data_IF_908852730262
#
_entry.id   IF_908852730262
#
_cell.length_a   1.000
_cell.length_b   1.000
_cell.length_c   1.000
_cell.angle_alpha   90.00
_cell.angle_beta   90.00
_cell.angle_gamma   90.00
#
_symmetry.space_group_name_H-M   'P 1'
#
loop_
_entity.id
_entity.type
_entity.pdbx_description
1 polymer ?
#
# COMPACT_ATOMS: atom_id res chain seq x y z
N UNK A 1 20.59 16.05 -21.66
CA UNK A 1 19.09 15.75 -21.05
C UNK A 1 19.77 15.67 -19.47
N UNK A 2 20.16 16.34 -18.63
CA UNK A 2 20.36 15.95 -17.17
C UNK A 2 19.20 16.33 -16.22
N UNK A 3 19.41 15.30 -14.89
CA UNK A 3 18.83 14.77 -14.16
C UNK A 3 17.51 16.04 -13.73
N UNK A 4 17.94 17.06 -13.24
CA UNK A 4 17.20 17.97 -12.89
C UNK A 4 16.36 19.04 -13.64
N UNK A 5 16.48 18.64 -15.05
CA UNK A 5 15.62 19.54 -15.94
C UNK A 5 14.56 18.44 -16.38
N UNK A 6 15.00 16.91 -15.82
CA UNK A 6 13.77 15.88 -15.59
C UNK A 6 12.40 16.00 -14.54
N UNK A 7 13.61 16.13 -13.85
CA UNK A 7 12.77 16.41 -12.33
C UNK A 7 11.79 17.77 -11.73
N UNK A 8 12.33 18.64 -12.76
CA UNK A 8 11.68 19.96 -12.97
C UNK A 8 10.21 19.80 -13.74
N UNK A 9 9.91 19.10 -14.80
CA UNK A 9 9.34 18.79 -15.61
C UNK A 9 8.23 17.71 -14.49
N UNK A 10 8.66 16.67 -14.27
CA UNK A 10 8.23 15.94 -12.82
C UNK A 10 7.17 16.80 -12.05
N UNK A 11 7.76 17.45 -11.32
CA UNK A 11 7.28 18.61 -10.20
C UNK A 11 6.24 19.32 -10.74
N UNK A 12 6.47 20.23 -12.19
CA UNK A 12 5.63 20.91 -12.81
C UNK A 12 4.04 19.98 -13.37
N UNK A 13 4.08 19.11 -13.20
CA UNK A 13 3.02 18.40 -13.99
C UNK A 13 1.76 18.91 -13.04
N UNK A 14 0.71 18.94 -13.26
CA UNK A 14 -0.59 19.19 -12.71
C UNK A 14 -1.48 17.61 -12.78
N UNK A 15 -1.43 17.19 -11.28
CA UNK A 15 -1.96 16.01 -11.11
C UNK A 15 -3.52 15.79 -11.01
N UNK A 16 -4.03 16.97 -11.33
CA UNK A 16 -5.60 17.18 -12.09
C UNK A 16 -5.78 17.80 -13.21
N UNK A 17 -4.90 17.67 -13.71
CA UNK A 17 -5.25 17.81 -15.38
C UNK A 17 -6.28 17.03 -16.33
N UNK A 18 -7.08 17.34 -16.95
CA UNK A 18 -8.02 16.50 -17.63
C UNK A 18 -7.39 15.51 -18.77
N UNK A 19 -7.77 14.15 -18.24
CA UNK A 19 -7.28 13.14 -19.38
C UNK A 19 -7.68 13.51 -20.63
N UNK A 20 -7.19 13.58 -21.85
CA UNK A 20 -7.40 13.47 -23.39
C UNK A 20 -8.57 12.65 -24.21
N UNK A 21 -9.56 13.54 -24.85
CA UNK A 21 -10.41 12.30 -25.29
C UNK A 21 -9.82 11.26 -26.20
N UNK A 22 -8.75 11.21 -26.40
CA UNK A 22 -8.36 10.21 -27.51
C UNK A 22 -6.79 9.15 -26.00
N UNK A 23 -7.13 9.20 -25.37
CA UNK A 23 -6.37 9.13 -24.08
C UNK A 23 -7.09 7.15 -23.82
N UNK A 24 -6.16 6.23 -24.43
CA UNK A 24 -6.41 5.00 -24.43
C UNK A 24 -5.96 4.27 -22.71
N UNK A 25 -6.21 3.69 -22.35
CA UNK A 25 -6.08 2.76 -21.12
C UNK A 25 -4.92 2.09 -21.40
N UNK A 26 -4.13 2.17 -20.28
CA UNK A 26 -2.88 1.44 -20.77
C UNK A 26 -2.92 0.00 -20.37
N UNK A 27 -4.17 -0.17 -19.17
CA UNK A 27 -4.11 -2.02 -19.55
C UNK A 27 -4.74 -2.55 -20.55
N UNK A 28 -5.35 -1.95 -21.49
CA UNK A 28 -5.98 -2.20 -22.80
C UNK A 28 -4.82 -2.89 -24.07
N UNK A 29 -3.56 -1.76 -23.56
CA UNK A 29 -3.00 -1.67 -24.45
C UNK A 29 -1.49 -2.78 -23.63
N UNK A 30 -0.95 -2.99 -22.58
CA UNK A 30 -0.16 -4.02 -21.64
C UNK A 30 -0.82 -5.62 -21.47
N UNK A 31 -2.43 -5.72 -22.04
CA UNK A 31 -3.13 -7.29 -21.19
C UNK A 31 -2.75 -7.35 -19.67
N UNK A 32 -3.30 -8.61 -19.39
CA UNK A 32 -3.40 -9.37 -18.17
C UNK A 32 -2.19 -9.67 -18.16
N UNK A 33 -1.04 -9.06 -18.16
CA UNK A 33 0.40 -9.41 -17.95
C UNK A 33 0.65 -10.17 -16.49
N UNK A 34 1.00 -11.01 -16.27
CA UNK A 34 1.17 -11.35 -14.98
C UNK A 34 2.25 -10.69 -14.52
N UNK A 35 2.08 -10.13 -12.97
CA UNK A 35 2.91 -9.44 -11.81
C UNK A 35 3.96 -9.24 -11.75
N UNK A 36 4.52 -8.72 -12.95
CA UNK A 36 6.12 -8.89 -13.27
C UNK A 36 6.30 -7.99 -14.52
N UNK A 37 5.82 -6.94 -14.61
CA UNK A 37 5.68 -6.18 -15.40
C UNK A 37 7.39 -4.76 -15.81
N UNK A 38 8.71 -5.14 -14.93
CA UNK A 38 9.65 -4.50 -14.99
C UNK A 38 11.09 -6.06 -14.59
N UNK A 39 11.64 -5.33 -15.38
CA UNK A 39 12.89 -6.90 -15.20
C UNK A 39 13.24 -6.70 -14.04
N UNK A 40 13.97 -8.21 -12.90
CA UNK A 40 14.56 -7.85 -11.95
C UNK A 40 15.31 -7.10 -11.29
N UNK A 41 16.44 -6.23 -12.43
CA UNK A 41 16.96 -5.69 -12.35
C UNK A 41 16.46 -3.95 -12.26
N UNK A 42 15.68 -3.66 -12.50
CA UNK A 42 14.40 -2.52 -13.07
C UNK A 42 14.07 -2.29 -11.53
N UNK A 43 13.39 -3.41 -11.28
CA UNK A 43 12.39 -3.17 -9.54
C UNK A 43 12.69 -4.53 -9.11
N UNK A 44 13.22 -5.09 -8.65
CA UNK A 44 13.46 -6.31 -7.57
C UNK A 44 12.54 -6.39 -6.64
N UNK A 45 11.19 -7.33 -7.26
CA UNK A 45 10.04 -7.46 -6.15
C UNK A 45 10.53 -7.20 -5.09
N UNK A 46 9.70 -6.21 -4.35
CA UNK A 46 9.86 -6.44 -2.79
C UNK A 46 9.08 -7.15 -2.15
N UNK A 47 9.52 -8.37 -1.94
CA UNK A 47 8.84 -9.63 -1.51
C UNK A 47 8.17 -10.19 -2.85
N UNK A 48 9.03 -11.50 -3.04
CA UNK A 48 8.56 -12.46 -3.94
C UNK A 48 7.69 -13.09 -2.97
N UNK A 49 5.94 -12.77 -3.61
CA UNK A 49 5.28 -13.85 -3.50
C UNK A 49 4.82 -13.06 -1.97
N UNK A 50 3.32 -12.36 -2.30
CA UNK A 50 2.53 -12.38 -1.24
C UNK A 50 1.84 -14.11 -1.10
N UNK A 51 2.58 -14.88 -0.19
CA UNK A 51 2.36 -15.92 0.58
C UNK A 51 1.21 -15.54 0.75
N UNK A 52 -0.30 -15.73 0.46
CA UNK A 52 -1.38 -15.57 1.02
C UNK A 52 -1.02 -16.05 2.34
N UNK A 53 -1.50 -15.72 3.18
CA UNK A 53 -1.21 -16.01 4.58
C UNK A 53 -2.27 -16.85 5.02
N UNK A 54 -1.90 -18.14 4.38
CA UNK A 54 -2.63 -19.41 4.43
C UNK A 54 -2.83 -19.87 5.50
N UNK A 55 -3.66 -20.79 6.19
CA UNK A 55 -3.95 -21.06 7.36
C UNK A 55 -3.68 -20.59 8.68
N UNK A 56 -2.56 -20.37 9.00
CA UNK A 56 -2.63 -19.69 10.30
C UNK A 56 -1.83 -19.02 10.44
N UNK A 57 -1.46 -17.86 9.76
CA UNK A 57 -0.88 -16.60 9.83
C UNK A 57 -2.02 -15.73 9.79
N UNK A 58 -3.55 -16.13 9.38
CA UNK A 58 -4.63 -15.50 9.11
C UNK A 58 -5.41 -15.55 10.54
N UNK A 59 -5.23 -16.86 11.16
CA UNK A 59 -5.59 -16.61 12.79
C UNK A 59 -4.47 -15.55 13.40
N UNK A 60 -3.79 -15.71 13.76
CA UNK A 60 -2.89 -14.91 14.31
C UNK A 60 -3.26 -13.82 13.82
N UNK A 61 -3.24 -13.03 12.84
CA UNK A 61 -3.75 -11.73 12.40
C UNK A 61 -5.32 -11.61 12.80
N UNK A 62 -6.04 -12.48 12.44
CA UNK A 62 -7.37 -12.05 13.44
C UNK A 62 -7.82 -12.09 15.03
N UNK A 63 -6.44 -12.37 15.57
CA UNK A 63 -5.93 -12.93 17.03
C UNK A 63 -5.54 -11.36 17.41
N UNK A 64 -4.64 -11.10 16.78
CA UNK A 64 -3.99 -9.55 17.34
C UNK A 64 -5.47 -8.51 16.68
N UNK A 65 -5.95 -8.49 15.79
CA UNK A 65 -7.01 -7.20 15.68
C UNK A 65 -8.01 -7.59 16.89
N UNK A 66 -8.41 -8.70 17.17
CA UNK A 66 -9.93 -9.24 18.35
C UNK A 66 -9.28 -8.73 19.52
N UNK A 67 -7.80 -9.16 19.85
CA UNK A 67 -7.10 -8.71 21.03
C UNK A 67 -6.93 -6.72 20.99
N UNK A 68 -6.71 -6.16 19.73
CA UNK A 68 -6.80 -4.79 20.06
C UNK A 68 -7.73 -4.34 19.89
N UNK A 69 -8.71 -4.68 19.14
CA UNK A 69 -10.31 -4.63 19.28
C UNK A 69 -11.06 -4.75 20.89
N UNK A 70 -10.88 -5.94 21.20
CA UNK A 70 -11.39 -5.68 23.11
C UNK A 70 -10.73 -4.93 23.86
N UNK A 71 -9.54 -4.42 23.63
CA UNK A 71 -8.38 -3.71 24.52
C UNK A 71 -9.29 -2.54 24.23
N UNK A 72 -9.84 -1.93 22.79
CA UNK A 72 -10.32 -0.81 22.56
C UNK A 72 -11.86 -0.60 23.75
N UNK A 73 -12.58 -1.65 23.29
CA UNK A 73 -14.11 -1.69 23.53
C UNK A 73 -13.74 -1.55 25.21
N UNK A 74 -12.81 -2.03 25.38
CA UNK A 74 -12.64 -2.34 27.40
C UNK A 74 -12.54 -0.78 27.71
N UNK A 75 -11.64 0.21 26.85
CA UNK A 75 -11.43 1.48 27.48
C UNK A 75 -10.06 1.31 27.93
N UNK A 76 -9.53 0.36 27.58
CA UNK A 76 -7.81 0.36 28.52
C UNK A 76 -7.04 0.93 26.99
N UNK A 77 -7.72 1.83 26.33
CA UNK A 77 -7.15 2.78 24.97
C UNK A 77 -7.34 4.08 25.72
N UNK A 78 -6.27 4.17 26.80
CA UNK A 78 -6.67 5.10 27.98
C UNK A 78 -5.07 5.49 27.55
N UNK A 79 -5.31 6.60 26.62
CA UNK A 79 -4.40 7.64 26.32
C UNK A 79 -3.65 8.88 27.53
N UNK A 80 -4.66 8.94 28.43
CA UNK A 80 -4.38 9.63 29.41
C UNK A 80 -5.39 9.32 30.99
N UNK A 81 -5.11 7.82 31.45
CA UNK A 81 -6.04 7.38 32.67
C UNK A 81 -5.42 6.87 33.72
N UNK A 82 -5.08 7.74 34.55
CA UNK A 82 -4.11 6.85 36.10
C UNK A 82 -4.84 5.88 36.67
N UNK A 83 -4.55 4.57 36.82
CA UNK A 83 -4.98 3.25 37.38
C UNK A 83 -5.24 4.08 38.89
N UNK A 84 -5.94 4.92 39.15
CA UNK A 84 -6.56 4.88 40.48
C UNK A 84 -7.21 3.58 40.95
N UNK A 85 -6.24 2.71 41.80
CA UNK A 85 -6.97 1.66 42.47
C UNK A 85 -7.79 2.67 43.70
N UNK A 86 -9.25 2.17 43.83
CA UNK A 86 -9.66 2.82 45.05
C UNK A 86 -10.41 1.47 45.22
#
# INVERSE_FOLDING_TARGET
MADDELSALAVAADPDAAVDDDAVCLWDLTGDAPIGWLPEWYMPSPIGGTRLLRGWRRRTVFLVIASFLVITALGLCNSYGQLHFG
#
